data_IF_906808574615
#
_entry.id   IF_906808574615
#
_cell.length_a   1.000
_cell.length_b   1.000
_cell.length_c   1.000
_cell.angle_alpha   90.00
_cell.angle_beta   90.00
_cell.angle_gamma   90.00
#
_symmetry.space_group_name_H-M   'P 1'
#
loop_
_entity.id
_entity.type
_entity.pdbx_description
1 polymer ?
#
# COMPACT_ATOMS: atom_id res chain seq x y z
N UNK A 1 -10.53 -1.69 2.66
CA UNK A 1 -8.31 -1.26 3.51
C UNK A 1 -8.96 -1.03 4.83
N UNK A 2 -8.51 -2.28 5.76
CA UNK A 2 -8.49 -1.69 6.85
C UNK A 2 -7.43 -0.35 7.46
N UNK A 3 -8.18 0.03 7.86
CA UNK A 3 -7.42 1.41 8.88
C UNK A 3 -7.37 0.68 10.22
N UNK A 4 -6.83 -0.13 10.50
CA UNK A 4 -6.51 -1.23 11.63
C UNK A 4 -5.33 -0.52 12.53
N UNK A 5 -5.00 -0.04 12.91
CA UNK A 5 -3.94 0.02 14.19
C UNK A 5 -3.00 -1.30 14.57
N UNK A 6 -1.99 -1.12 13.57
CA UNK A 6 -1.17 -3.32 13.40
C UNK A 6 0.27 -2.25 13.83
N UNK A 7 0.37 -1.18 13.64
CA UNK A 7 2.02 -1.01 14.33
C UNK A 7 2.04 -1.06 15.42
N UNK A 8 2.75 -1.93 16.05
CA UNK A 8 3.12 -2.31 17.70
C UNK A 8 4.58 -1.14 18.06
N UNK A 9 4.54 -0.13 18.93
CA UNK A 9 5.69 0.38 19.44
C UNK A 9 7.05 -0.30 19.25
N UNK A 10 6.97 -1.64 19.71
CA UNK A 10 7.71 -2.51 19.78
C UNK A 10 8.27 -2.97 17.86
N UNK A 11 7.21 -3.14 17.43
CA UNK A 11 7.36 -3.17 15.69
C UNK A 11 8.39 -1.85 15.38
N UNK A 12 7.67 -0.87 15.79
CA UNK A 12 8.76 0.45 14.99
C UNK A 12 10.16 0.50 15.39
N UNK A 13 10.05 0.16 16.74
CA UNK A 13 11.39 0.49 17.46
C UNK A 13 12.39 -0.68 17.17
N UNK A 14 11.71 -1.86 16.28
CA UNK A 14 12.85 -3.36 15.92
C UNK A 14 12.96 -2.95 14.45
N UNK A 15 12.38 -1.68 13.87
CA UNK A 15 12.35 -1.40 12.33
C UNK A 15 13.18 -0.61 12.12
N UNK A 16 13.25 0.63 12.96
CA UNK A 16 13.77 1.80 12.86
C UNK A 16 15.55 1.51 13.96
N UNK A 17 15.95 0.73 14.87
CA UNK A 17 17.05 0.51 15.24
C UNK A 17 18.34 0.80 14.85
N UNK A 18 18.44 0.74 13.56
CA UNK A 18 19.93 0.97 12.77
C UNK A 18 19.85 2.55 12.66
N UNK A 19 18.88 3.22 12.30
CA UNK A 19 18.33 4.58 11.99
C UNK A 19 18.63 5.16 13.33
N UNK A 20 18.21 4.62 14.46
CA UNK A 20 18.01 5.33 15.83
C UNK A 20 19.41 5.00 16.53
N UNK A 21 20.35 3.94 16.03
CA UNK A 21 21.84 4.11 16.56
C UNK A 21 22.50 4.75 16.15
N UNK A 22 22.82 4.69 14.87
CA UNK A 22 23.11 5.48 13.61
C UNK A 22 22.98 7.11 14.33
N UNK A 23 21.76 7.92 14.44
CA UNK A 23 21.62 9.03 15.06
C UNK A 23 22.46 9.25 16.06
N UNK A 24 21.83 8.39 17.16
CA UNK A 24 22.20 8.73 18.47
C UNK A 24 23.64 8.64 18.29
N UNK A 25 24.57 7.57 17.55
CA UNK A 25 26.09 7.50 18.02
C UNK A 25 26.04 9.03 17.28
N UNK A 26 25.74 9.68 16.00
CA UNK A 26 26.37 11.11 15.21
C UNK A 26 25.55 12.25 16.54
N UNK A 27 24.72 12.20 17.48
CA UNK A 27 24.68 13.09 18.26
C UNK A 27 25.44 12.55 19.81
N UNK A 28 25.78 11.93 20.04
CA UNK A 28 26.55 11.59 21.38
C UNK A 28 27.68 11.74 21.23
N UNK A 29 28.40 10.68 19.85
CA UNK A 29 30.29 11.15 19.80
C UNK A 29 30.19 12.59 20.10
N UNK A 30 30.15 13.56 18.99
CA UNK A 30 30.76 15.10 18.65
C UNK A 30 30.01 15.79 20.84
N UNK A 31 29.06 15.15 21.15
CA UNK A 31 28.32 15.89 22.38
C UNK A 31 29.67 15.87 23.43
N UNK A 32 29.92 14.51 23.67
CA UNK A 32 31.01 13.75 24.42
C UNK A 32 32.33 14.22 24.03
N UNK A 33 32.92 14.24 22.40
CA UNK A 33 34.33 15.28 22.83
C UNK A 33 34.18 16.60 23.05
N UNK A 34 32.80 17.45 22.90
CA UNK A 34 33.21 19.18 23.16
C UNK A 34 33.38 18.70 24.50
N UNK A 35 32.53 17.78 25.32
CA UNK A 35 32.56 18.21 27.03
C UNK A 35 33.90 17.96 27.52
N UNK A 36 34.47 16.36 27.19
CA UNK A 36 35.43 15.63 27.73
C UNK A 36 36.81 16.58 27.49
N UNK A 37 36.98 16.44 25.41
CA UNK A 37 38.16 17.07 25.21
C UNK A 37 38.27 18.23 24.65
N UNK A 38 37.20 19.19 24.95
CA UNK A 38 37.64 21.02 24.72
C UNK A 38 37.13 21.33 23.72
N UNK A 39 36.93 20.02 22.48
CA UNK A 39 37.08 20.16 20.99
C UNK A 39 36.03 21.29 20.63
N UNK A 40 35.64 22.53 20.93
CA UNK A 40 35.36 23.62 20.56
C UNK A 40 35.33 23.83 19.32
N UNK A 41 36.23 23.97 18.44
CA UNK A 41 36.06 23.95 16.85
C UNK A 41 35.10 23.05 16.38
N UNK A 42 34.66 22.03 16.64
CA UNK A 42 33.28 20.99 16.30
C UNK A 42 32.06 21.77 16.44
N UNK A 43 31.98 23.02 16.72
CA UNK A 43 30.88 23.87 16.33
C UNK A 43 30.29 23.66 15.72
N UNK A 44 28.88 23.68 15.14
CA UNK A 44 28.35 23.90 13.97
C UNK A 44 27.50 25.03 14.24
N UNK A 45 27.87 25.94 13.06
CA UNK A 45 26.11 26.65 13.13
C UNK A 45 24.75 26.49 13.71
N UNK A 46 23.73 27.26 13.73
CA UNK A 46 22.74 27.10 14.14
C UNK A 46 22.04 27.03 12.62
N UNK A 47 22.53 28.37 11.63
CA UNK A 47 21.80 28.57 10.87
C UNK A 47 21.70 28.07 9.61
N UNK A 48 22.93 27.29 9.25
CA UNK A 48 23.01 26.10 8.15
C UNK A 48 22.04 24.86 8.66
N UNK A 49 22.09 24.30 9.78
CA UNK A 49 21.03 23.31 10.05
C UNK A 49 19.92 23.67 9.88
N UNK A 50 19.27 25.06 10.21
CA UNK A 50 17.87 25.25 10.25
C UNK A 50 17.47 25.54 9.11
N UNK A 51 18.10 26.12 7.72
CA UNK A 51 17.78 26.20 6.88
C UNK A 51 17.89 24.82 6.38
N UNK A 52 18.82 23.76 5.91
CA UNK A 52 18.79 22.73 5.75
C UNK A 52 17.45 21.84 5.79
N UNK A 53 17.10 22.04 7.35
CA UNK A 53 16.12 21.45 8.33
C UNK A 53 14.23 21.64 7.68
N UNK A 54 14.45 23.06 6.91
CA UNK A 54 13.54 23.45 6.61
C UNK A 54 13.46 23.50 5.30
N UNK A 55 14.41 23.26 4.59
CA UNK A 55 14.18 22.67 2.34
C UNK A 55 13.59 21.25 3.17
N UNK A 56 14.35 20.58 3.18
CA UNK A 56 13.39 18.85 3.57
C UNK A 56 12.42 18.83 4.12
N UNK A 57 11.72 19.40 5.07
CA UNK A 57 10.55 19.49 5.64
C UNK A 57 9.57 19.57 4.45
N UNK A 58 10.07 21.15 3.56
CA UNK A 58 8.88 21.18 2.24
C UNK A 58 9.02 20.19 1.03
N UNK A 59 10.36 19.92 1.02
CA UNK A 59 9.74 18.63 0.18
C UNK A 59 9.42 17.22 0.36
N UNK A 60 9.70 16.76 1.82
CA UNK A 60 8.88 16.20 2.66
C UNK A 60 7.06 16.63 2.52
N UNK A 61 6.97 17.57 2.44
CA UNK A 61 5.81 17.84 2.38
C UNK A 61 5.19 17.93 1.15
N UNK A 62 5.67 18.28 0.23
CA UNK A 62 5.19 18.26 -1.32
C UNK A 62 5.06 16.42 -1.93
N UNK A 63 5.75 15.76 -1.48
CA UNK A 63 5.86 14.30 -1.28
C UNK A 63 4.43 13.58 -0.60
N UNK A 64 4.64 13.96 0.31
CA UNK A 64 3.91 13.39 1.12
C UNK A 64 2.00 13.51 0.40
N UNK A 65 2.03 15.36 0.10
CA UNK A 65 0.81 15.32 -0.84
C UNK A 65 0.20 14.63 -1.76
N UNK A 66 1.98 14.79 -2.73
CA UNK A 66 1.45 13.91 -3.75
C UNK A 66 1.48 12.34 -3.55
N UNK A 67 1.69 11.83 -2.52
CA UNK A 67 1.35 10.02 -2.08
C UNK A 67 0.02 10.21 -1.76
N UNK A 68 -0.53 11.31 -1.07
CA UNK A 68 -1.72 11.22 -0.13
C UNK A 68 -2.91 10.95 -1.81
N UNK A 69 -2.34 12.13 -2.51
CA UNK A 69 -3.17 12.30 -3.62
C UNK A 69 -3.23 10.53 -4.53
N UNK A 70 -2.29 9.92 -4.67
CA UNK A 70 -2.14 9.14 -5.16
C UNK A 70 -3.15 7.77 -4.38
N UNK A 71 -3.31 7.78 -3.37
CA UNK A 71 -3.39 6.61 -2.79
C UNK A 71 -4.97 7.00 -2.39
N UNK A 72 -5.21 7.99 -2.88
CA UNK A 72 -7.01 8.72 -2.86
C UNK A 72 -7.38 8.33 -3.80
N UNK A 73 -6.76 8.50 -4.84
CA UNK A 73 -7.09 8.02 -6.46
C UNK A 73 -7.45 6.59 -6.60
N UNK A 74 -6.57 6.22 -6.06
CA UNK A 74 -6.26 4.11 -6.30
C UNK A 74 -7.49 3.64 -5.20
N UNK A 75 -7.91 4.64 -4.38
CA UNK A 75 -9.26 4.41 -3.16
C UNK A 75 -10.47 4.29 -4.26
N UNK A 76 -10.38 5.54 -4.62
CA UNK A 76 -11.72 6.39 -5.98
C UNK A 76 -11.85 4.60 -7.02
N UNK A 77 -10.67 4.86 -7.47
CA UNK A 77 -11.02 3.65 -8.93
C UNK A 77 -11.06 2.30 -7.99
N UNK A 78 -11.14 1.87 -6.77
CA UNK A 78 -11.74 0.51 -6.22
C UNK A 78 -12.70 0.84 -5.70
N UNK A 79 -13.41 1.90 -5.42
CA UNK A 79 -14.25 1.96 -5.10
C UNK A 79 -15.75 2.36 -6.28
N UNK A 80 -14.90 2.58 -7.60
CA UNK A 80 -15.79 2.34 -9.05
C UNK A 80 -16.26 1.34 -9.22
N UNK A 81 -14.99 0.38 -9.36
CA UNK A 81 -15.07 -1.21 -9.09
C UNK A 81 -16.04 -1.67 -8.68
N UNK A 82 -15.86 -1.50 -7.31
CA UNK A 82 -17.26 -2.15 -6.19
C UNK A 82 -18.72 -1.46 -6.36
N UNK A 83 -18.97 -0.50 -7.09
CA UNK A 83 -19.93 0.33 -7.17
C UNK A 83 -20.71 -0.67 -8.81
N UNK A 84 -19.39 -0.42 -9.54
CA UNK A 84 -19.89 -1.10 -10.76
C UNK A 84 -20.19 -2.56 -10.77
N UNK A 85 -19.66 -3.35 -10.01
CA UNK A 85 -19.60 -4.62 -10.25
C UNK A 85 -21.43 -4.89 -9.54
N UNK A 86 -21.91 -4.15 -8.71
CA UNK A 86 -23.42 -4.64 -7.95
C UNK A 86 -24.33 -3.97 -9.04
N UNK A 87 -23.89 -2.92 -9.59
CA UNK A 87 -24.51 -2.11 -10.79
C UNK A 87 -24.66 -3.56 -12.10
N UNK A 88 -23.63 -4.40 -11.94
CA UNK A 88 -23.27 -5.40 -13.37
C UNK A 88 -24.52 -6.62 -12.48
N UNK A 89 -24.24 -7.03 -11.13
CA UNK A 89 -25.12 -7.97 -10.66
C UNK A 89 -26.52 -7.78 -10.78
N UNK A 90 -27.21 -6.35 -10.70
CA UNK A 90 -28.62 -6.34 -10.88
C UNK A 90 -28.82 -5.84 -12.42
N UNK A 91 -28.66 -5.54 -13.03
CA UNK A 91 -28.84 -5.74 -14.72
C UNK A 91 -28.58 -6.93 -15.04
N UNK A 92 -27.44 -7.74 -14.97
CA UNK A 92 -27.68 -9.14 -14.93
C UNK A 92 -28.74 -9.40 -14.83
N UNK A 93 -29.43 -9.72 -13.60
CA UNK A 93 -30.94 -10.24 -13.04
C UNK A 93 -32.00 -9.72 -13.80
N UNK A 94 -31.62 -8.11 -14.05
CA UNK A 94 -33.47 -7.61 -14.57
C UNK A 94 -33.27 -7.75 -15.98
N UNK A 95 -32.04 -7.72 -16.75
CA UNK A 95 -32.25 -7.56 -18.52
C UNK A 95 -31.93 -8.95 -19.00
N UNK A 96 -31.20 -10.27 -18.14
CA UNK A 96 -31.27 -11.29 -18.61
C UNK A 96 -32.26 -11.98 -18.26
N UNK A 97 -34.01 -11.19 -18.63
CA UNK A 97 -35.17 -12.02 -18.37
C UNK A 97 -36.35 -13.03 -19.72
N UNK A 98 -36.79 -13.63 -19.49
CA UNK A 98 -37.76 -14.12 -20.20
C UNK A 98 -38.67 -12.97 -21.37
N UNK A 99 -38.67 -11.98 -20.38
CA UNK A 99 -40.01 -10.79 -20.24
C UNK A 99 -39.94 -9.93 -21.69
N UNK A 100 -38.83 -10.61 -22.87
CA UNK A 100 -38.11 -9.91 -23.79
C UNK A 100 -38.00 -10.59 -24.72
N UNK A 101 -37.73 -12.34 -24.71
CA UNK A 101 -36.46 -13.12 -25.32
C UNK A 101 -37.92 -13.43 -26.64
N UNK A 102 -37.28 -13.66 -27.13
CA UNK A 102 -37.62 -14.44 -28.25
C UNK A 102 -37.74 -15.74 -28.14
N UNK A 103 -36.64 -16.64 -27.68
CA UNK A 103 -36.80 -17.53 -26.68
C UNK A 103 -37.10 -17.77 -25.36
N UNK A 104 -38.08 -18.42 -24.90
CA UNK A 104 -38.10 -18.28 -23.53
C UNK A 104 -37.31 -19.64 -22.79
N UNK A 105 -36.41 -19.23 -22.18
CA UNK A 105 -35.68 -20.39 -21.47
C UNK A 105 -36.29 -20.78 -20.35
N UNK A 106 -35.79 -22.23 -19.82
CA UNK A 106 -36.54 -22.66 -18.38
C UNK A 106 -35.49 -21.71 -17.43
N UNK A 107 -36.39 -21.85 -15.91
CA UNK A 107 -35.63 -20.75 -14.89
C UNK A 107 -34.29 -21.22 -14.54
N UNK A 108 -34.17 -22.72 -14.85
CA UNK A 108 -32.87 -22.82 -14.39
C UNK A 108 -31.60 -22.69 -15.48
N UNK A 109 -31.97 -22.63 -16.24
CA UNK A 109 -30.79 -22.00 -17.53
C UNK A 109 -30.69 -20.95 -17.21
N UNK A 110 -32.10 -20.07 -17.33
CA UNK A 110 -32.01 -18.62 -17.08
C UNK A 110 -30.64 -18.44 -15.81
N UNK A 111 -30.98 -18.61 -14.96
CA UNK A 111 -30.15 -19.03 -13.15
C UNK A 111 -28.46 -19.33 -13.61
N UNK A 112 -28.08 -20.62 -14.64
CA UNK A 112 -27.54 -20.92 -14.90
C UNK A 112 -26.39 -19.73 -15.80
N UNK A 113 -27.10 -19.05 -16.95
CA UNK A 113 -26.57 -17.58 -17.37
C UNK A 113 -26.04 -16.78 -16.75
N UNK A 114 -27.05 -16.31 -15.88
CA UNK A 114 -26.92 -15.04 -14.64
C UNK A 114 -25.41 -15.72 -13.70
N UNK A 115 -25.53 -16.99 -13.28
CA UNK A 115 -24.24 -17.12 -12.60
C UNK A 115 -23.16 -17.41 -13.40
N UNK A 116 -23.19 -17.76 -14.53
CA UNK A 116 -21.96 -18.07 -15.56
C UNK A 116 -21.46 -16.44 -15.88
N UNK A 117 -22.03 -15.35 -15.76
CA UNK A 117 -21.59 -14.01 -16.09
C UNK A 117 -21.24 -13.27 -14.80
N UNK A 118 -21.75 -13.45 -13.14
CA UNK A 118 -21.17 -13.46 -12.76
C UNK A 118 -19.81 -14.03 -11.93
N UNK A 119 -19.84 -15.24 -11.75
CA UNK A 119 -18.17 -16.04 -11.78
C UNK A 119 -17.88 -15.11 -12.82
N UNK A 120 -17.73 -14.84 -14.36
CA UNK A 120 -16.78 -14.42 -15.00
C UNK A 120 -16.29 -13.07 -14.74
N UNK A 121 -17.30 -12.19 -14.15
CA UNK A 121 -16.92 -11.01 -13.16
C UNK A 121 -16.27 -11.00 -12.05
N UNK A 122 -16.48 -12.20 -11.12
CA UNK A 122 -15.70 -12.56 -10.17
C UNK A 122 -13.88 -13.43 -10.37
N UNK A 123 -14.02 -14.03 -11.81
CA UNK A 123 -12.67 -14.22 -12.20
C UNK A 123 -11.74 -13.52 -12.55
N UNK A 124 -12.57 -11.94 -13.05
CA UNK A 124 -11.74 -10.91 -13.24
C UNK A 124 -11.46 -9.93 -12.18
N UNK A 125 -12.05 -10.29 -10.80
CA UNK A 125 -11.75 -9.26 -9.64
C UNK A 125 -10.37 -9.95 -9.55
N UNK A 126 -10.13 -11.46 -9.42
CA UNK A 126 -9.27 -12.30 -9.19
C UNK A 126 -8.21 -11.91 -9.50
N UNK A 127 -8.08 -11.95 -10.99
CA UNK A 127 -7.04 -11.62 -11.82
C UNK A 127 -6.49 -10.13 -11.68
N UNK A 128 -7.82 -9.39 -11.71
CA UNK A 128 -7.01 -7.96 -11.50
C UNK A 128 -6.31 -7.92 -9.46
N UNK A 129 -6.67 -8.59 -8.97
CA UNK A 129 -6.20 -8.89 -7.35
C UNK A 129 -5.38 -9.11 -7.55
N UNK A 130 -4.35 -10.69 -8.11
CA UNK A 130 -3.48 -10.84 -8.38
C UNK A 130 -1.83 -9.91 -9.15
N UNK A 131 -3.09 -9.15 -10.67
CA UNK A 131 -1.90 -8.27 -11.34
C UNK A 131 -1.41 -6.63 -10.58
N UNK A 132 -2.06 -6.45 -9.80
CA UNK A 132 -2.26 -5.15 -8.24
C UNK A 132 -1.20 -5.59 -8.07
N UNK A 133 -1.00 -6.79 -7.75
CA UNK A 133 -0.06 -7.15 -6.47
C UNK A 133 1.67 -7.93 -7.14
N UNK A 134 1.49 -7.57 -8.02
CA UNK A 134 3.12 -8.26 -9.03
C UNK A 134 3.87 -7.51 -8.30
N UNK A 135 4.83 -8.02 -7.84
CA UNK A 135 6.01 -7.24 -7.15
C UNK A 135 6.90 -6.24 -8.84
N UNK A 136 7.08 -4.69 -8.22
CA UNK A 136 7.63 -3.56 -8.91
C UNK A 136 8.95 -3.11 -8.04
N UNK A 137 10.16 -2.91 -9.52
CA UNK A 137 10.99 -2.78 -8.52
C UNK A 137 11.26 -1.27 -8.03
N UNK A 138 10.04 -0.16 -8.12
CA UNK A 138 10.16 1.01 -7.41
C UNK A 138 9.03 0.59 -5.92
N UNK A 139 8.79 -0.53 -5.73
CA UNK A 139 8.55 -0.62 -3.97
C UNK A 139 9.33 -0.49 -3.16
N UNK A 140 9.40 0.76 -2.05
CA UNK A 140 10.11 0.36 -1.03
C UNK A 140 10.46 -1.11 0.00
N UNK A 141 9.40 -2.09 -0.15
CA UNK A 141 9.48 -3.16 0.63
C UNK A 141 9.71 -4.29 0.27
N UNK A 142 10.61 -3.74 -0.90
CA UNK A 142 11.26 -5.21 -1.81
C UNK A 142 13.12 -4.41 -1.46
N UNK A 143 13.11 -3.29 -1.31
CA UNK A 143 14.45 -3.09 -1.01
C UNK A 143 15.20 -3.74 0.29
N UNK A 144 16.60 -3.81 0.32
CA UNK A 144 17.57 -4.90 1.24
C UNK A 144 17.37 -4.53 2.81
N UNK A 145 17.33 -2.73 2.80
CA UNK A 145 16.79 -2.68 4.30
C UNK A 145 15.50 -3.11 4.96
N UNK A 146 14.32 -3.33 4.08
CA UNK A 146 12.88 -3.44 4.51
C UNK A 146 12.89 -4.94 4.54
N UNK A 147 14.13 -5.74 4.33
CA UNK A 147 13.71 -7.02 3.48
C UNK A 147 13.25 -7.89 5.09
N UNK A 148 13.74 -7.53 5.93
CA UNK A 148 13.46 -8.12 7.68
C UNK A 148 12.48 -8.11 7.84
N UNK A 149 12.20 -6.93 7.66
CA UNK A 149 10.53 -6.44 8.15
C UNK A 149 9.32 -7.16 7.11
N UNK A 150 9.83 -7.43 5.88
CA UNK A 150 8.85 -8.14 5.04
C UNK A 150 8.64 -9.63 5.11
N UNK A 151 9.52 -10.27 5.72
CA UNK A 151 9.81 -11.55 5.95
C UNK A 151 9.09 -11.72 7.28
N UNK A 152 8.96 -10.82 8.30
CA UNK A 152 7.93 -11.11 9.69
C UNK A 152 6.87 -10.67 9.54
N UNK A 153 6.32 -9.37 8.86
CA UNK A 153 5.41 -8.60 9.39
C UNK A 153 4.44 -8.42 8.05
N UNK A 154 4.77 -9.16 6.74
CA UNK A 154 3.91 -8.66 5.48
C UNK A 154 4.46 -9.68 4.56
N UNK A 155 3.60 -10.84 4.68
CA UNK A 155 3.03 -12.04 4.21
C UNK A 155 1.83 -12.21 3.04
N UNK A 156 1.86 -11.90 2.05
CA UNK A 156 1.14 -11.85 0.82
C UNK A 156 0.66 -12.80 0.56
N UNK A 157 -0.25 -13.87 0.62
CA UNK A 157 -0.62 -15.33 0.02
C UNK A 157 -0.37 -15.27 -1.47
N UNK A 158 -0.47 -14.44 -1.95
CA UNK A 158 -0.97 -13.99 -3.84
C UNK A 158 0.86 -13.38 -4.09
N UNK A 159 1.81 -13.34 -3.35
CA UNK A 159 3.18 -13.56 -3.70
C UNK A 159 4.00 -14.80 -3.43
N UNK A 160 3.24 -16.25 -3.08
CA UNK A 160 3.64 -17.63 -2.93
C UNK A 160 2.91 -18.19 -4.21
N UNK A 161 1.70 -17.75 -4.48
CA UNK A 161 0.87 -18.93 -4.73
C UNK A 161 0.58 -18.23 -6.28
N UNK A 162 0.42 -18.71 -7.24
CA UNK A 162 0.24 -18.47 -9.24
C UNK A 162 -0.96 -18.46 -9.18
N UNK A 163 -1.53 -17.70 -10.21
CA UNK A 163 -2.97 -17.63 -10.29
C UNK A 163 -3.31 -18.69 -11.00
N UNK A 164 -2.66 -19.84 -11.62
CA UNK A 164 -2.98 -20.90 -11.99
C UNK A 164 -3.30 -22.79 -11.05
N UNK A 165 -2.78 -22.09 -9.89
CA UNK A 165 -3.04 -22.60 -8.77
C UNK A 165 -3.97 -22.93 -7.77
#
# INVERSE_FOLDING_TARGET
>A
MHSGKNYSLKEVLFWTRRDIYFLLSISAIPTLLYIYLDWKWLSIPWLPIALLGTAVAFAVGFRNNASYDRMWEARKAWGAIVNGSRSWGIMIKDYVSNKHASTKLNDADLKAIHMQLINRHIAWLTALRYQLREARAWEAIYKKHNQEYKSKWFKVKEHHTKMDE
#
